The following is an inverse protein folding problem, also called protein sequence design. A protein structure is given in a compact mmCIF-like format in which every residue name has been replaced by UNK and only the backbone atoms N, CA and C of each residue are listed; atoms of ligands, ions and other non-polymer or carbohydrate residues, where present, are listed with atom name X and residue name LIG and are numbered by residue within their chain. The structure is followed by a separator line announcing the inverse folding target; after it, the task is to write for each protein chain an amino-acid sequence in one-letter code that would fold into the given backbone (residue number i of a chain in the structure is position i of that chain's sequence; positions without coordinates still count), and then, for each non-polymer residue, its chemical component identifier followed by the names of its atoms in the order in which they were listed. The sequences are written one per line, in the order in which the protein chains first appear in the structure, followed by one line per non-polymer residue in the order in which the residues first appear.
data_IF_338092180461
#
_entry.id   IF_338092180461
#
_cell.length_a   1.000
_cell.length_b   1.000
_cell.length_c   1.000
_cell.angle_alpha   90.00
_cell.angle_beta   90.00
_cell.angle_gamma   90.00
#
_symmetry.space_group_name_H-M   'P 1'
#
loop_
_entity.id
_entity.type
_entity.pdbx_description
1 polymer ?
#
# COMPACT_ATOMS: atom_id res chain seq x y z
N UNK A 1 -57.78 -7.07 -10.38
CA UNK A 1 -57.33 -6.18 -11.16
C UNK A 1 -55.91 -5.00 -10.14
N UNK A 2 -54.66 -5.22 -10.61
CA UNK A 2 -53.50 -4.45 -10.31
C UNK A 2 -52.93 -3.85 -9.37
N UNK A 3 -52.62 -5.06 -8.59
CA UNK A 3 -51.95 -4.95 -6.99
C UNK A 3 -50.81 -4.93 -6.96
N UNK A 4 -49.68 -5.21 -8.70
CA UNK A 4 -49.01 -5.78 -8.58
C UNK A 4 -47.64 -4.54 -8.08
N UNK A 5 -47.53 -3.32 -8.49
CA UNK A 5 -46.34 -2.55 -8.09
C UNK A 5 -45.50 -2.08 -7.13
N UNK A 6 -45.64 -2.82 -5.61
CA UNK A 6 -45.31 -1.95 -4.99
C UNK A 6 -43.30 -3.31 -4.34
N UNK A 7 -43.18 -3.98 -5.07
CA UNK A 7 -42.50 -4.76 -4.44
C UNK A 7 -40.75 -5.04 -4.84
N UNK A 8 -40.38 -4.15 -5.64
CA UNK A 8 -39.18 -3.46 -6.07
C UNK A 8 -38.06 -2.76 -5.16
N UNK A 9 -38.54 -2.22 -4.32
CA UNK A 9 -38.24 -1.08 -4.01
C UNK A 9 -37.18 -0.97 -2.76
N UNK A 10 -37.00 -2.11 -1.94
CA UNK A 10 -36.14 -1.97 -0.94
C UNK A 10 -34.42 -2.55 -1.32
N UNK A 11 -34.71 -3.14 -2.35
CA UNK A 11 -33.07 -3.81 -2.19
C UNK A 11 -32.67 -3.03 -3.46
N UNK A 12 -33.24 -1.93 -4.15
CA UNK A 12 -32.58 -1.13 -4.65
C UNK A 12 -31.09 -0.27 -4.23
N UNK A 13 -31.83 0.52 -3.11
CA UNK A 13 -31.03 1.09 -1.73
C UNK A 13 -29.59 0.38 -1.45
N UNK A 14 -30.11 -0.97 -1.24
CA UNK A 14 -28.62 -1.56 -0.31
C UNK A 14 -27.42 -2.16 -1.51
N UNK A 15 -28.04 -2.25 -2.58
CA UNK A 15 -26.65 -2.83 -3.55
C UNK A 15 -26.17 -1.14 -4.36
N UNK A 16 -26.94 0.04 -3.83
CA UNK A 16 -26.29 1.83 -4.34
C UNK A 16 -25.73 1.41 -3.09
N UNK A 17 -25.64 1.17 -1.81
CA UNK A 17 -24.96 1.64 -0.95
C UNK A 17 -23.42 0.64 -0.76
N UNK A 18 -23.46 -0.78 -1.05
CA UNK A 18 -22.44 -1.49 -1.71
C UNK A 18 -22.16 -1.11 -2.60
N UNK A 19 -22.35 -0.64 -3.63
CA UNK A 19 -21.58 -0.12 -5.14
C UNK A 19 -20.97 1.37 -5.05
N UNK A 20 -21.18 2.35 -3.73
CA UNK A 20 -20.65 3.36 -3.65
C UNK A 20 -19.47 2.73 -2.57
N UNK A 21 -19.75 2.09 -1.83
CA UNK A 21 -18.56 1.51 -0.73
C UNK A 21 -17.38 0.82 -1.51
N UNK A 22 -17.68 0.07 -2.96
CA UNK A 22 -16.86 -0.51 -3.32
C UNK A 22 -15.92 0.46 -4.33
N UNK A 23 -16.81 1.42 -4.42
CA UNK A 23 -15.57 2.63 -5.46
C UNK A 23 -14.96 3.25 -4.59
N UNK A 24 -14.67 3.15 -3.40
CA UNK A 24 -13.77 3.73 -2.37
C UNK A 24 -12.64 3.21 -2.51
N UNK A 25 -12.33 1.72 -2.64
CA UNK A 25 -11.21 1.10 -2.74
C UNK A 25 -10.64 0.91 -3.54
N UNK A 26 -11.03 1.82 -4.99
CA UNK A 26 -10.41 1.69 -6.02
C UNK A 26 -9.99 2.79 -6.33
N UNK A 27 -9.87 4.17 -5.61
CA UNK A 27 -8.78 4.73 -5.98
C UNK A 27 -7.51 4.09 -5.90
N UNK A 28 -6.85 3.62 -6.84
CA UNK A 28 -5.80 3.03 -7.14
C UNK A 28 -4.64 4.20 -7.60
N UNK A 29 -4.13 3.62 -6.50
CA UNK A 29 -2.47 4.92 -6.11
C UNK A 29 -2.01 4.21 -7.84
N UNK A 30 -1.59 5.36 -8.29
CA UNK A 30 -0.86 5.50 -10.18
C UNK A 30 0.25 4.24 -10.03
N UNK A 31 0.24 3.23 -10.75
CA UNK A 31 1.10 2.26 -10.69
C UNK A 31 2.05 2.43 -12.08
N UNK A 32 2.79 2.72 -12.28
CA UNK A 32 3.79 2.36 -13.39
C UNK A 32 4.61 1.27 -13.18
N UNK A 33 4.75 0.64 -14.26
CA UNK A 33 5.24 -0.68 -14.21
C UNK A 33 6.26 -0.74 -15.70
N UNK A 34 7.25 -0.91 -15.30
CA UNK A 34 8.49 -0.66 -16.29
C UNK A 34 8.80 -2.42 -16.45
N UNK A 35 9.27 -2.88 -17.30
CA UNK A 35 9.80 -4.37 -17.09
C UNK A 35 10.64 -4.41 -18.16
N UNK A 36 11.98 -5.00 -18.15
CA UNK A 36 13.09 -4.99 -18.90
C UNK A 36 13.75 -6.60 -19.23
N UNK A 37 13.60 -6.82 -20.07
CA UNK A 37 14.41 -8.52 -20.50
C UNK A 37 12.88 -9.44 -19.34
N UNK A 38 11.75 -8.77 -19.04
CA UNK A 38 11.11 -9.76 -18.41
C UNK A 38 9.18 -9.40 -19.26
N UNK A 39 8.81 -10.52 -19.64
CA UNK A 39 7.63 -10.59 -20.13
C UNK A 39 6.73 -9.99 -18.92
N UNK A 40 6.09 -8.81 -19.04
CA UNK A 40 4.60 -8.70 -18.64
C UNK A 40 3.27 -9.29 -18.80
N UNK A 41 3.36 -10.37 -18.61
CA UNK A 41 1.92 -11.42 -18.74
C UNK A 41 1.09 -10.11 -17.74
N UNK A 42 -0.24 -10.74 -18.17
CA UNK A 42 -1.88 -10.30 -17.20
C UNK A 42 -1.40 -10.40 -16.14
N UNK A 43 -1.12 -11.81 -15.35
CA UNK A 43 -0.47 -12.66 -14.87
C UNK A 43 0.49 -11.40 -13.60
N UNK A 44 1.52 -11.24 -14.37
CA UNK A 44 2.02 -10.29 -13.28
C UNK A 44 1.91 -8.85 -13.20
N UNK A 45 1.15 -8.18 -13.91
CA UNK A 45 0.20 -6.81 -13.92
C UNK A 45 -0.63 -6.68 -12.68
N UNK A 46 -1.36 -8.32 -12.90
CA UNK A 46 -2.44 -8.32 -11.64
C UNK A 46 -2.00 -8.63 -10.05
N UNK A 47 -0.48 -9.20 -10.15
CA UNK A 47 0.39 -9.82 -8.90
C UNK A 47 0.89 -8.38 -8.28
N UNK A 48 1.22 -7.36 -9.58
CA UNK A 48 2.57 -5.87 -9.22
C UNK A 48 0.54 -5.08 -8.23
N UNK A 49 -0.65 -5.13 -9.02
CA UNK A 49 -0.96 -4.34 -8.77
C UNK A 49 -2.08 -4.88 -7.15
N UNK A 50 -1.88 -5.99 -7.18
CA UNK A 50 -2.66 -6.72 -5.91
C UNK A 50 -1.68 -6.50 -4.40
N UNK A 51 -0.01 -6.91 -4.54
CA UNK A 51 0.77 -6.67 -3.76
C UNK A 51 0.83 -5.08 -3.52
N UNK A 52 1.46 -3.73 -4.48
CA UNK A 52 1.32 -2.96 -4.48
C UNK A 52 0.10 -1.78 -3.75
N UNK A 53 -0.96 -2.74 -4.24
CA UNK A 53 -2.27 -2.14 -3.44
C UNK A 53 -2.43 -2.20 -2.24
N UNK A 54 -1.85 -3.43 -2.00
CA UNK A 54 -2.06 -3.53 -0.23
C UNK A 54 -1.13 -3.09 0.68
N UNK A 55 0.24 -2.67 0.26
CA UNK A 55 0.75 -1.28 0.76
C UNK A 55 0.39 -0.15 1.10
N UNK A 56 -0.27 0.56 0.53
CA UNK A 56 -1.57 1.76 0.86
C UNK A 56 -2.34 1.92 1.55
N UNK A 57 -2.76 0.70 2.19
CA UNK A 57 -3.14 0.86 3.40
C UNK A 57 -2.24 1.26 4.77
N UNK A 58 -1.03 1.29 4.44
CA UNK A 58 0.16 1.96 5.58
C UNK A 58 0.34 3.39 5.45
N UNK A 59 -0.32 3.67 3.88
CA UNK A 59 0.29 5.14 3.11
C UNK A 59 -0.92 5.48 2.60
N UNK A 60 -2.17 5.85 3.19
CA UNK A 60 -3.09 6.12 2.33
C UNK A 60 -3.22 7.53 1.25
N UNK A 61 -2.49 7.96 1.39
CA UNK A 61 -1.70 9.61 0.96
C UNK A 61 -0.63 8.97 0.07
N UNK A 62 -0.46 8.00 0.27
CA UNK A 62 0.93 7.27 -1.28
C UNK A 62 0.41 8.13 -3.08
N UNK A 63 1.02 8.58 -3.35
CA UNK A 63 0.97 9.51 -4.83
C UNK A 63 0.52 8.54 -6.27
N UNK A 64 2.05 7.90 -6.32
CA UNK A 64 2.09 6.86 -6.99
C UNK A 64 3.19 5.80 -6.77
N UNK A 65 3.32 4.70 -7.42
CA UNK A 65 4.19 3.39 -7.04
C UNK A 65 5.06 3.04 -8.81
N UNK A 66 6.37 3.14 -8.56
CA UNK A 66 6.73 2.80 -9.92
C UNK A 66 7.73 1.65 -9.75
N UNK A 67 7.48 0.34 -10.54
CA UNK A 67 7.59 -0.72 -10.45
C UNK A 67 8.66 -0.90 -11.47
N UNK A 68 10.14 -1.34 -11.31
CA UNK A 68 11.29 -1.87 -12.44
C UNK A 68 11.41 -3.14 -12.00
N UNK A 69 11.09 -3.86 -13.29
CA UNK A 69 11.46 -5.26 -13.26
C UNK A 69 12.50 -5.46 -14.20
N UNK A 70 13.67 -6.47 -13.93
CA UNK A 70 14.50 -6.41 -15.03
C UNK A 70 15.33 -7.95 -15.08
N UNK A 71 15.82 -8.60 -15.80
CA UNK A 71 16.21 -9.73 -15.73
C UNK A 71 18.13 -9.05 -15.64
N UNK A 72 18.32 -9.90 -14.22
CA UNK A 72 19.69 -9.68 -14.54
C UNK A 72 20.46 -10.62 -14.70
N UNK A 73 21.72 -10.72 -14.97
CA UNK A 73 22.58 -12.03 -15.78
C UNK A 73 23.55 -11.81 -14.31
N UNK A 74 23.11 -12.43 -14.20
CA UNK A 74 23.37 -13.45 -12.48
C UNK A 74 24.05 -14.72 -12.74
N UNK A 75 24.93 -15.36 -12.26
CA UNK A 75 25.79 -16.33 -12.36
C UNK A 75 24.86 -17.86 -11.34
N UNK A 76 24.05 -17.45 -11.35
CA UNK A 76 23.44 -18.12 -9.60
C UNK A 76 22.38 -18.31 -10.01
N UNK A 77 21.19 -19.30 -10.27
CA UNK A 77 20.19 -19.10 -10.57
C UNK A 77 18.85 -18.29 -9.60
N UNK A 78 19.62 -18.48 -8.48
CA UNK A 78 18.32 -17.90 -7.44
C UNK A 78 18.50 -16.37 -7.09
N UNK A 79 18.80 -16.05 -8.34
CA UNK A 79 18.98 -14.10 -8.38
C UNK A 79 18.51 -13.84 -9.66
N UNK A 80 17.99 -14.21 -10.51
CA UNK A 80 17.65 -14.12 -11.99
C UNK A 80 17.17 -12.37 -11.96
N UNK A 81 16.35 -12.26 -11.57
CA UNK A 81 14.98 -11.06 -11.76
C UNK A 81 15.35 -10.15 -10.37
N UNK A 82 15.34 -9.05 -10.82
CA UNK A 82 15.84 -8.10 -9.78
C UNK A 82 14.03 -7.09 -10.00
N UNK A 83 13.16 -6.94 -8.38
CA UNK A 83 12.08 -5.64 -8.57
C UNK A 83 12.86 -4.71 -7.74
N UNK A 84 12.86 -3.33 -8.20
CA UNK A 84 12.65 -2.19 -7.66
C UNK A 84 11.60 -1.32 -7.65
N UNK A 85 11.05 -1.01 -6.71
CA UNK A 85 10.20 0.16 -6.33
C UNK A 85 10.49 1.11 -5.41
N UNK A 86 9.86 2.09 -5.93
CA UNK A 86 9.90 3.25 -5.58
C UNK A 86 8.47 4.19 -5.67
N UNK A 87 8.10 4.20 -4.23
CA UNK A 87 6.76 4.60 -3.77
C UNK A 87 6.78 5.94 -3.22
N UNK A 88 6.36 6.77 -3.97
CA UNK A 88 6.02 8.16 -3.42
C UNK A 88 5.27 8.29 -2.83
N UNK A 89 5.38 8.82 -1.32
CA UNK A 89 4.84 8.98 -0.06
C UNK A 89 5.25 10.74 0.08
N UNK A 90 4.07 11.57 0.76
CA UNK A 90 4.30 12.47 1.27
C UNK A 90 5.38 12.58 2.00
N UNK A 91 6.39 13.67 2.47
CA UNK A 91 7.55 13.91 3.57
C UNK A 91 8.93 12.99 2.73
N UNK A 92 9.06 12.18 2.28
CA UNK A 92 9.95 11.48 1.61
C UNK A 92 9.68 9.63 1.20
N UNK A 93 10.06 9.70 -0.09
CA UNK A 93 9.70 8.41 -0.85
C UNK A 93 10.52 7.06 0.08
N UNK A 94 10.19 6.14 -0.50
CA UNK A 94 10.39 4.55 -0.55
C UNK A 94 11.18 3.70 -1.40
N UNK A 95 12.17 3.70 -1.83
CA UNK A 95 12.68 2.90 -2.47
C UNK A 95 13.00 1.14 -1.66
N UNK A 96 12.59 0.59 -2.28
CA UNK A 96 12.79 -0.95 -2.04
C UNK A 96 13.72 -1.90 -3.10
N UNK A 97 14.66 -2.69 -2.91
CA UNK A 97 14.88 -3.33 -4.57
C UNK A 97 15.52 -4.65 -3.93
N UNK A 98 15.10 -6.14 -4.59
CA UNK A 98 15.46 -7.27 -4.27
C UNK A 98 14.93 -8.03 -5.65
N UNK A 99 16.18 -8.90 -5.59
CA UNK A 99 16.38 -10.07 -6.40
C UNK A 99 16.10 -11.50 -5.81
N UNK A 100 14.85 -12.34 -6.96
CA UNK A 100 14.95 -13.65 -6.66
C UNK A 100 14.84 -14.78 -8.24
N UNK A 101 14.67 -15.69 -7.52
CA UNK A 101 14.43 -16.77 -8.59
C UNK A 101 13.43 -16.16 -9.75
N UNK A 102 12.59 -15.62 -9.36
CA UNK A 102 10.97 -15.28 -10.41
C UNK A 102 10.80 -13.93 -10.37
N UNK A 103 10.00 -13.12 -10.94
CA UNK A 103 9.56 -11.97 -10.41
C UNK A 103 8.53 -11.45 -9.97
N UNK A 104 7.60 -12.84 -10.08
CA UNK A 104 6.71 -12.27 -8.67
C UNK A 104 7.22 -12.21 -7.06
N UNK A 105 8.25 -13.23 -7.17
CA UNK A 105 9.32 -13.96 -5.92
C UNK A 105 9.58 -12.10 -5.96
N UNK A 106 10.42 -11.45 -6.10
CA UNK A 106 11.32 -10.62 -6.27
C UNK A 106 10.17 -9.63 -5.63
N UNK A 107 9.26 -9.63 -6.28
CA UNK A 107 8.04 -8.30 -6.29
C UNK A 107 7.79 -8.45 -4.82
N UNK A 108 7.27 -9.64 -4.16
CA UNK A 108 6.89 -9.73 -2.57
C UNK A 108 7.38 -9.28 -1.87
N UNK A 109 9.03 -9.91 -2.10
CA UNK A 109 9.66 -9.33 -0.83
C UNK A 109 9.98 -8.18 -0.84
N UNK A 110 9.96 -7.36 -1.83
CA UNK A 110 10.27 -6.45 -2.39
C UNK A 110 8.79 -5.46 -1.58
N UNK A 111 7.67 -5.71 -1.57
CA UNK A 111 6.48 -5.17 -1.22
C UNK A 111 6.43 -5.52 0.30
N UNK A 112 6.64 -6.51 0.63
CA UNK A 112 6.91 -7.07 2.02
C UNK A 112 8.14 -5.56 3.08
N UNK A 113 9.36 -5.39 2.27
CA UNK A 113 10.34 -4.53 2.24
C UNK A 113 9.32 -3.01 2.83
N UNK A 114 8.44 -2.75 1.76
CA UNK A 114 8.14 -1.24 2.14
C UNK A 114 7.05 -1.43 2.93
N UNK A 115 6.09 -2.25 2.85
CA UNK A 115 5.21 -2.35 3.90
C UNK A 115 5.66 -2.27 5.25
N UNK A 116 6.84 -2.59 5.93
CA UNK A 116 7.73 -3.09 6.90
C UNK A 116 8.08 -1.63 7.56
N UNK A 117 8.75 -1.04 6.29
CA UNK A 117 9.41 0.51 6.55
C UNK A 117 8.10 1.73 6.54
N UNK A 118 7.12 1.59 5.68
CA UNK A 118 5.41 2.02 6.59
C UNK A 118 4.83 2.10 7.64
N UNK A 119 4.99 0.76 8.34
CA UNK A 119 4.65 0.30 9.46
C UNK A 119 5.01 1.06 10.41
N UNK A 120 6.75 1.04 10.88
CA UNK A 120 7.75 2.00 11.32
C UNK A 120 7.65 2.79 11.59
N UNK A 121 7.23 3.67 9.90
CA UNK A 121 7.39 5.43 10.02
C UNK A 121 6.17 5.47 10.84
N UNK A 122 4.53 4.94 10.18
CA UNK A 122 3.16 5.09 11.31
C UNK A 122 3.53 5.06 12.56
N UNK A 123 4.27 4.43 13.42
CA UNK A 123 4.81 3.61 14.41
C UNK A 123 5.33 5.01 15.38
N UNK A 124 6.44 5.31 14.40
CA UNK A 124 7.37 6.29 15.09
C UNK A 124 6.41 7.47 15.43
N UNK A 125 5.71 8.13 14.28
CA UNK A 125 5.07 9.19 13.64
C UNK A 125 3.66 8.94 15.13
N UNK A 126 3.52 7.95 15.20
CA UNK A 126 2.33 8.21 16.61
C UNK A 126 2.96 8.30 17.79
N UNK A 127 4.43 7.48 17.94
CA UNK A 127 5.01 7.97 19.50
C UNK A 127 4.99 9.40 19.26
N UNK A 128 5.94 9.92 18.32
CA UNK A 128 5.94 11.30 18.56
C UNK A 128 4.75 12.11 18.76
N UNK A 129 3.65 11.68 18.41
CA UNK A 129 1.99 12.82 18.64
C UNK A 129 2.07 12.41 20.10
N UNK A 130 2.02 11.15 20.37
CA UNK A 130 2.12 10.92 22.16
C UNK A 130 3.09 11.74 23.03
N UNK A 131 4.49 11.53 22.64
CA UNK A 131 4.97 12.49 23.67
C UNK A 131 4.86 14.12 23.44
N UNK A 132 4.38 14.31 22.05
CA UNK A 132 4.41 15.90 22.21
C UNK A 132 3.24 16.45 22.79
N UNK A 133 1.90 15.43 22.97
CA UNK A 133 1.01 15.51 23.79
C UNK A 133 0.43 15.13 25.43
N UNK A 134 1.99 14.30 25.90
CA UNK A 134 2.21 14.32 26.95
C UNK A 134 1.88 15.19 27.70
N UNK A 135 1.33 15.84 28.80
CA UNK A 135 0.75 16.83 29.69
C UNK A 135 2.80 16.64 30.59
N UNK A 136 3.41 17.71 30.58
CA UNK A 136 4.41 18.22 31.83
C UNK A 136 4.05 17.83 33.29
N UNK A 137 3.51 16.54 33.40
CA UNK A 137 3.19 16.35 34.81
C UNK A 137 4.58 16.51 35.97
N UNK A 138 5.29 16.76 35.34
CA UNK A 138 6.82 17.10 35.79
C UNK A 138 6.43 19.11 36.71
N UNK A 139 5.86 20.14 35.34
CA UNK A 139 5.16 21.26 35.91
C UNK A 139 3.99 20.96 36.52
N UNK A 140 3.05 20.32 37.10
CA UNK A 140 1.88 20.09 38.09
C UNK A 140 2.68 18.93 39.37
N UNK A 141 3.88 18.33 39.47
CA UNK A 141 4.41 18.31 40.85
C UNK A 141 5.22 18.93 40.97
N UNK A 142 5.78 20.15 40.52
CA UNK A 142 6.49 21.18 41.08
C UNK A 142 5.71 22.29 41.23
N UNK A 143 4.49 22.43 40.83
CA UNK A 143 3.30 23.15 41.28
C UNK A 143 2.56 23.10 42.27
N UNK A 144 2.57 21.90 42.82
CA UNK A 144 1.96 20.91 43.76
C UNK A 144 3.10 21.15 45.05
N UNK A 145 4.40 21.05 45.06
CA UNK A 145 5.58 21.52 46.21
C UNK A 145 5.45 22.99 46.61
N UNK A 146 4.85 23.76 45.83
CA UNK A 146 4.87 25.03 46.64
C UNK A 146 3.74 25.71 47.34
#
# INVERSE_FOLDING_TARGET
MNANIALASPLSHHAARKLKTATWKEEFINILIRAEGVELTGKLREAVSQKIGRVRQYAPRALRARVHLHKVRASASQHQFRARVHYEVPGNDLVAEHTAHDPIAALDLVAEKIERRLRKRKTARLARRVREHRPNLDRWSALARA
#
